data_IF_022901507873
#
_entry.id   IF_022901507873
#
_cell.length_a   1.000
_cell.length_b   1.000
_cell.length_c   1.000
_cell.angle_alpha   90.00
_cell.angle_beta   90.00
_cell.angle_gamma   90.00
#
_symmetry.space_group_name_H-M   'P 1'
#
loop_
_entity.id
_entity.type
_entity.pdbx_description
1 polymer ?
#
# COMPACT_ATOMS: atom_id res chain seq x y z
N UNK A 1 -14.06 2.40 -27.05
CA UNK A 1 -14.24 3.10 -25.38
C UNK A 1 -13.60 2.49 -24.39
N UNK A 2 -12.10 3.42 -24.26
CA UNK A 2 -11.32 2.67 -23.14
C UNK A 2 -11.94 2.40 -21.75
N UNK A 3 -11.63 1.68 -21.15
CA UNK A 3 -12.67 1.30 -20.02
C UNK A 3 -11.24 1.81 -18.85
N UNK A 4 -11.88 3.11 -18.10
CA UNK A 4 -10.95 3.55 -16.79
C UNK A 4 -10.80 2.62 -15.94
N UNK A 5 -9.59 2.22 -16.07
CA UNK A 5 -9.13 1.17 -14.65
C UNK A 5 -9.29 2.51 -13.36
N UNK A 6 -9.77 1.59 -12.32
CA UNK A 6 -9.36 2.40 -10.92
C UNK A 6 -8.13 1.86 -10.21
N UNK A 7 -7.71 2.77 -10.03
CA UNK A 7 -6.46 2.29 -9.30
C UNK A 7 -6.51 1.67 -7.92
N UNK A 8 -5.72 0.85 -7.58
CA UNK A 8 -6.16 0.13 -5.79
C UNK A 8 -5.07 0.79 -5.39
N UNK A 9 -5.15 1.41 -3.96
CA UNK A 9 -3.77 1.76 -3.25
C UNK A 9 -4.32 0.99 -2.11
N UNK A 10 -2.41 -0.05 -1.74
CA UNK A 10 -2.10 -0.63 -0.68
C UNK A 10 -1.12 0.10 0.22
N UNK A 11 -1.49 0.67 1.32
CA UNK A 11 -0.93 0.65 2.59
C UNK A 11 -0.14 -0.46 2.82
N UNK A 12 1.13 0.40 2.77
CA UNK A 12 2.29 -1.61 3.55
C UNK A 12 3.28 -0.83 4.72
N UNK A 13 3.33 -1.41 5.12
CA UNK A 13 3.89 -1.46 6.89
C UNK A 13 5.46 -2.65 6.92
N UNK A 14 6.22 -1.68 7.54
CA UNK A 14 7.24 -2.24 7.37
C UNK A 14 7.47 -3.20 8.85
N UNK A 15 7.37 -4.82 8.89
CA UNK A 15 7.65 -5.59 9.83
C UNK A 15 8.88 -6.66 9.37
N UNK A 16 9.90 -6.49 10.60
CA UNK A 16 10.49 -7.45 10.47
C UNK A 16 11.83 -7.17 9.03
N UNK A 17 11.96 -6.35 9.10
CA UNK A 17 12.48 -6.03 7.39
C UNK A 17 12.02 -5.99 6.23
N UNK A 18 10.79 -6.11 6.11
CA UNK A 18 9.67 -6.43 4.95
C UNK A 18 8.98 -5.52 5.10
N UNK A 19 8.20 -5.87 4.19
CA UNK A 19 6.84 -4.55 3.98
C UNK A 19 6.03 -5.14 3.31
N UNK A 20 4.93 -5.14 4.23
CA UNK A 20 3.93 -5.99 4.13
C UNK A 20 2.31 -4.99 3.72
N UNK A 21 1.37 -5.83 3.18
CA UNK A 21 0.15 -5.05 2.66
C UNK A 21 -0.82 -4.77 4.24
N UNK A 22 -1.00 -3.59 4.65
CA UNK A 22 -1.64 -3.41 6.04
C UNK A 22 -3.13 -2.94 5.64
N UNK A 23 -3.42 -2.51 4.64
CA UNK A 23 -4.82 -1.94 4.19
C UNK A 23 -4.94 -1.64 2.61
N UNK A 24 -5.93 -1.31 2.07
CA UNK A 24 -6.60 -1.24 0.73
C UNK A 24 -7.59 -0.49 0.50
N UNK A 25 -7.60 0.72 -0.93
CA UNK A 25 -8.48 1.16 -0.90
C UNK A 25 -8.91 1.42 -2.60
N UNK A 26 -9.72 1.45 -3.20
CA UNK A 26 -9.95 2.50 -4.44
C UNK A 26 -10.14 3.54 -4.07
N UNK A 27 -10.60 4.42 -3.10
CA UNK A 27 -9.87 5.60 -2.30
C UNK A 27 -8.27 5.42 -1.82
N UNK A 28 -7.78 6.94 -2.31
CA UNK A 28 -6.63 7.06 -2.39
C UNK A 28 -6.58 8.05 -0.70
N UNK A 29 -7.74 8.74 -0.46
CA UNK A 29 -7.76 9.69 0.42
C UNK A 29 -8.04 8.63 1.75
N UNK A 30 -8.65 7.36 1.58
CA UNK A 30 -8.70 6.28 3.16
C UNK A 30 -7.35 5.41 3.25
N UNK A 31 -6.50 5.94 2.63
CA UNK A 31 -5.65 5.06 2.69
C UNK A 31 -4.26 6.20 3.34
N UNK A 32 -4.54 7.12 3.41
CA UNK A 32 -3.89 8.58 3.79
C UNK A 32 -4.52 8.70 4.95
N UNK A 33 -5.31 8.38 5.61
CA UNK A 33 -6.26 8.29 6.87
C UNK A 33 -5.25 7.42 7.74
N UNK A 34 -5.48 6.13 7.14
CA UNK A 34 -5.12 4.95 7.39
C UNK A 34 -3.45 5.57 7.81
N UNK A 35 -2.74 5.57 7.20
CA UNK A 35 -1.52 5.77 7.31
C UNK A 35 -1.14 6.66 8.60
N UNK A 36 -2.12 7.91 8.51
CA UNK A 36 -2.01 8.96 9.42
C UNK A 36 -2.41 8.31 10.96
N UNK A 37 -3.42 7.42 10.98
CA UNK A 37 -3.92 6.85 12.41
C UNK A 37 -2.39 5.86 12.73
N UNK A 38 -1.73 5.23 11.88
CA UNK A 38 -0.61 4.55 12.42
C UNK A 38 0.78 5.25 12.59
N UNK A 39 0.67 6.30 12.12
CA UNK A 39 1.77 7.11 12.60
C UNK A 39 1.35 7.72 14.00
N UNK A 40 0.40 8.19 14.50
CA UNK A 40 -0.44 8.66 15.48
C UNK A 40 -0.07 7.56 16.37
N UNK A 41 0.13 6.19 16.78
CA UNK A 41 0.27 5.11 17.35
C UNK A 41 1.65 5.07 17.39
N UNK A 42 2.56 5.59 16.64
CA UNK A 42 3.88 5.41 16.45
C UNK A 42 4.71 4.88 15.54
N UNK A 43 3.82 4.83 14.96
CA UNK A 43 4.92 3.77 13.58
C UNK A 43 5.52 4.91 12.96
N UNK A 44 6.72 5.01 12.20
CA UNK A 44 7.67 6.05 11.63
C UNK A 44 7.09 5.79 10.20
N UNK A 45 7.20 6.98 9.84
CA UNK A 45 7.02 7.57 8.20
C UNK A 45 7.83 6.42 7.45
N UNK A 46 8.89 5.86 7.69
CA UNK A 46 9.70 5.28 6.88
C UNK A 46 9.40 3.58 6.88
N UNK A 47 8.43 3.43 7.64
CA UNK A 47 7.92 2.27 8.11
C UNK A 47 6.77 1.74 7.16
N UNK A 48 6.31 3.46 6.10
CA UNK A 48 5.08 2.82 6.08
C UNK A 48 5.30 3.60 4.47
N UNK A 49 4.48 3.04 3.40
CA UNK A 49 4.45 3.15 2.13
C UNK A 49 3.28 3.03 1.38
N UNK A 50 2.90 3.83 0.35
CA UNK A 50 1.89 3.85 -0.57
C UNK A 50 2.21 3.27 -2.05
N UNK A 51 1.87 2.14 -2.41
CA UNK A 51 1.26 1.67 -3.58
C UNK A 51 0.47 1.74 -4.45
N UNK A 52 0.17 2.35 -5.81
CA UNK A 52 -1.08 1.91 -6.29
C UNK A 52 -0.44 0.74 -7.81
N UNK A 53 -1.61 -0.35 -7.80
CA UNK A 53 -1.50 -0.87 -8.58
C UNK A 53 -2.59 -1.64 -9.08
N UNK A 54 -3.04 -2.04 -10.18
CA UNK A 54 -4.42 -3.12 -10.65
C UNK A 54 -4.96 -3.57 -9.63
N UNK A 55 -6.27 -4.07 -9.04
CA UNK A 55 -6.71 -4.23 -8.03
C UNK A 55 -7.19 -6.31 -8.15
N UNK A 56 -5.69 -5.95 -8.57
CA UNK A 56 -5.69 -7.92 -8.77
C UNK A 56 -4.43 -8.14 -7.95
N UNK A 57 -4.65 -9.33 -6.72
CA UNK A 57 -4.11 -9.41 -5.84
C UNK A 57 -2.48 -10.26 -5.83
N UNK A 58 -2.49 -10.94 -6.99
CA UNK A 58 -1.16 -10.74 -8.06
C UNK A 58 -0.73 -9.70 -8.10
N UNK A 59 -1.24 -8.76 -8.54
CA UNK A 59 -0.25 -7.58 -9.32
C UNK A 59 -0.16 -6.86 -7.45
N UNK A 60 -0.85 -7.07 -6.71
CA UNK A 60 -0.25 -6.55 -5.11
C UNK A 60 0.60 -7.14 -4.59
N UNK A 61 0.79 -8.49 -4.62
CA UNK A 61 1.60 -9.38 -4.31
C UNK A 61 3.01 -9.19 -5.17
N UNK A 62 3.40 -9.19 -6.22
CA UNK A 62 4.01 -8.64 -7.42
C UNK A 62 4.96 -7.27 -7.18
N UNK A 63 3.94 -6.44 -7.10
CA UNK A 63 4.62 -4.83 -6.48
C UNK A 63 5.48 -5.12 -5.15
N UNK A 64 4.65 -5.66 -4.18
CA UNK A 64 5.04 -5.95 -2.42
C UNK A 64 6.69 -6.37 -2.87
N UNK A 65 7.08 -8.17 -3.67
CA UNK A 65 7.51 -8.45 -3.72
C UNK A 65 8.93 -7.78 -4.53
N UNK A 66 8.62 -7.00 -5.35
CA UNK A 66 9.74 -6.24 -6.14
C UNK A 66 10.28 -5.13 -5.07
N UNK A 67 9.20 -4.57 -4.30
CA UNK A 67 10.10 -3.24 -3.04
C UNK A 67 10.78 -4.58 -2.35
N UNK A 68 10.42 -5.61 -1.79
CA UNK A 68 11.24 -6.08 -0.90
C UNK A 68 12.19 -6.78 -1.34
N UNK A 69 12.77 -7.05 -2.32
CA UNK A 69 13.99 -7.45 -3.35
C UNK A 69 14.95 -6.36 -4.03
N UNK A 70 13.91 -4.87 -3.79
CA UNK A 70 14.98 -3.80 -4.54
C UNK A 70 16.05 -3.75 -3.08
#
# INVERSE_FOLDING_TARGET
MAAVRKRFWTLLIRREGRFLPEFGSFVRGDVIVKMSELRRKGVPRSDLKIIASDPDLAAITKDVEALNDA
#
